data_IF_934355792345
#
_entry.id   IF_934355792345
#
_cell.length_a   1.000
_cell.length_b   1.000
_cell.length_c   1.000
_cell.angle_alpha   90.00
_cell.angle_beta   90.00
_cell.angle_gamma   90.00
#
_symmetry.space_group_name_H-M   'P 1'
#
loop_
_entity.id
_entity.type
_entity.pdbx_description
1 polymer ?
#
# COMPACT_ATOMS: atom_id res chain seq x y z
N UNK A 1 -25.82 6.69 -2.92
CA UNK A 1 -24.84 6.03 -3.23
C UNK A 1 -23.50 6.87 -2.81
N UNK A 2 -22.82 6.42 -2.09
CA UNK A 2 -21.40 7.01 -1.90
C UNK A 2 -20.32 6.88 -3.24
N UNK A 3 -19.76 7.82 -3.78
CA UNK A 3 -18.21 7.75 -4.35
C UNK A 3 -18.02 6.46 -4.23
N UNK A 4 -17.67 5.87 -3.33
CA UNK A 4 -16.92 4.63 -3.06
C UNK A 4 -17.47 3.23 -3.78
N UNK A 5 -18.70 2.79 -3.67
CA UNK A 5 -19.18 1.64 -3.86
C UNK A 5 -18.67 1.82 -5.57
N UNK A 6 -19.22 2.71 -6.19
CA UNK A 6 -19.01 2.93 -7.69
C UNK A 6 -17.41 2.53 -7.82
N UNK A 7 -16.24 3.26 -7.31
CA UNK A 7 -15.26 2.60 -7.34
C UNK A 7 -14.82 1.82 -6.97
N UNK A 8 -15.10 1.34 -6.17
CA UNK A 8 -15.18 -0.61 -5.62
C UNK A 8 -15.69 -1.76 -6.91
N UNK A 9 -16.69 -1.51 -7.53
CA UNK A 9 -17.62 -2.01 -8.09
C UNK A 9 -16.64 -1.77 -9.68
N UNK A 10 -16.44 -0.91 -10.23
CA UNK A 10 -15.41 -0.21 -11.18
C UNK A 10 -13.99 -1.52 -11.12
N UNK A 11 -13.79 -1.26 -9.89
CA UNK A 11 -12.02 -1.76 -10.23
C UNK A 11 -12.23 -3.09 -9.92
N UNK A 12 -13.19 -4.03 -9.48
CA UNK A 12 -13.98 -4.96 -9.12
C UNK A 12 -14.28 -5.88 -10.67
N UNK A 13 -14.41 -5.12 -11.49
CA UNK A 13 -14.97 -5.08 -12.72
C UNK A 13 -13.57 -5.84 -14.32
N UNK A 14 -12.73 -5.51 -13.32
CA UNK A 14 -12.07 -5.35 -14.06
C UNK A 14 -10.87 -7.14 -14.15
N UNK A 15 -10.47 -7.47 -15.07
CA UNK A 15 -9.81 -8.69 -15.54
C UNK A 15 -8.38 -8.62 -16.10
N UNK A 16 -7.03 -9.54 -15.41
CA UNK A 16 -6.20 -9.40 -16.36
C UNK A 16 -5.98 -10.30 -17.50
N UNK A 17 -4.93 -9.98 -18.33
CA UNK A 17 -5.12 -10.69 -19.58
C UNK A 17 -5.04 -12.10 -19.47
N UNK A 18 -4.59 -12.62 -18.51
CA UNK A 18 -5.03 -14.15 -18.74
C UNK A 18 -6.05 -14.78 -17.82
N UNK A 19 -7.57 -13.67 -17.30
CA UNK A 19 -8.73 -13.67 -17.20
C UNK A 19 -8.28 -13.76 -15.32
N UNK A 20 -7.81 -13.59 -15.05
CA UNK A 20 -7.82 -13.53 -13.12
C UNK A 20 -8.68 -12.33 -12.81
N UNK A 21 -9.95 -12.53 -11.92
CA UNK A 21 -10.54 -11.64 -11.29
C UNK A 21 -10.18 -10.47 -10.28
N UNK A 22 -10.06 -9.03 -10.37
CA UNK A 22 -9.73 -8.20 -9.56
C UNK A 22 -10.56 -8.10 -8.13
N UNK A 23 -10.91 -8.39 -7.13
CA UNK A 23 -11.17 -8.39 -5.82
C UNK A 23 -11.08 -6.94 -4.85
N UNK A 24 -12.00 -5.98 -5.25
CA UNK A 24 -11.89 -4.62 -4.39
C UNK A 24 -12.53 -4.74 -3.25
N UNK A 25 -12.20 -4.21 -2.24
CA UNK A 25 -13.30 -4.17 -1.19
C UNK A 25 -12.66 -2.91 -0.31
N UNK A 26 -13.59 -2.08 0.50
CA UNK A 26 -13.61 -1.31 0.98
C UNK A 26 -12.62 -1.24 2.52
N UNK A 27 -11.34 -0.66 2.58
CA UNK A 27 -10.81 -0.86 3.91
C UNK A 27 -11.70 0.29 4.66
N UNK A 28 -12.35 -0.42 5.81
CA UNK A 28 -12.75 0.45 7.14
C UNK A 28 -11.71 0.89 7.72
N UNK A 29 -10.95 0.32 8.16
CA UNK A 29 -10.31 0.14 9.22
C UNK A 29 -9.60 1.63 9.90
N UNK A 30 -9.66 1.84 10.83
CA UNK A 30 -9.23 3.14 11.37
C UNK A 30 -8.02 2.95 11.75
N UNK A 31 -6.97 3.81 10.63
CA UNK A 31 -5.60 4.08 10.88
C UNK A 31 -5.76 5.40 11.80
N UNK A 32 -5.28 4.84 13.01
CA UNK A 32 -4.71 6.55 13.99
C UNK A 32 -3.74 7.25 12.97
N UNK A 33 -3.78 8.37 12.96
CA UNK A 33 -2.67 9.61 12.62
C UNK A 33 -1.75 9.81 13.95
N UNK A 34 -0.53 10.07 13.24
CA UNK A 34 0.25 10.90 14.43
C UNK A 34 1.58 10.05 15.53
N UNK A 35 1.20 8.44 14.63
CA UNK A 35 2.67 7.41 14.93
C UNK A 35 3.67 8.19 14.59
N UNK A 36 4.88 9.10 15.00
CA UNK A 36 5.52 9.45 14.28
C UNK A 36 6.51 8.43 14.73
N UNK A 37 7.39 8.16 14.02
CA UNK A 37 8.61 7.01 14.16
C UNK A 37 9.63 8.02 13.98
N UNK A 38 10.90 8.39 14.51
CA UNK A 38 12.13 9.00 14.72
C UNK A 38 12.93 8.56 13.58
N UNK A 39 13.67 9.12 13.18
CA UNK A 39 14.66 9.21 11.80
C UNK A 39 15.54 8.18 12.22
N UNK A 40 15.66 7.70 13.75
CA UNK A 40 16.66 7.23 14.21
C UNK A 40 16.18 5.50 14.42
N UNK A 41 14.93 5.50 14.59
CA UNK A 41 14.04 4.13 14.63
C UNK A 41 13.84 3.68 13.28
N UNK A 42 13.81 5.05 12.13
CA UNK A 42 13.83 4.04 10.56
C UNK A 42 15.26 3.78 9.89
N UNK A 43 16.41 4.40 10.39
CA UNK A 43 17.67 4.17 10.25
C UNK A 43 18.12 2.71 10.84
N UNK A 44 17.40 2.18 11.77
CA UNK A 44 17.64 0.76 12.39
C UNK A 44 17.04 -0.11 11.40
N UNK A 45 16.18 -0.03 10.57
CA UNK A 45 15.43 -0.62 9.62
C UNK A 45 16.59 -1.07 8.35
N UNK A 46 16.86 -1.67 8.09
CA UNK A 46 17.26 -2.61 6.86
C UNK A 46 16.56 -1.71 5.37
N UNK A 47 16.39 -0.93 5.20
CA UNK A 47 15.96 0.03 4.22
C UNK A 47 16.65 -0.06 2.77
N UNK A 48 16.00 -0.65 2.16
CA UNK A 48 16.57 -0.25 0.21
C UNK A 48 15.48 0.69 -0.58
N UNK A 49 15.51 2.11 -0.43
CA UNK A 49 14.61 2.68 -1.40
C UNK A 49 14.72 2.87 -2.89
N UNK A 50 13.88 2.33 -3.49
CA UNK A 50 14.54 2.53 -5.28
C UNK A 50 14.67 3.53 -5.33
N UNK A 51 15.15 4.09 -6.79
CA UNK A 51 15.85 5.28 -7.49
C UNK A 51 14.58 5.92 -8.13
N UNK A 52 13.18 5.41 -8.51
CA UNK A 52 12.61 5.94 -8.77
C UNK A 52 11.53 5.98 -7.64
N UNK A 53 10.90 6.97 -6.86
CA UNK A 53 10.38 7.31 -5.93
C UNK A 53 10.31 6.47 -4.91
N UNK A 54 11.80 6.73 -4.15
CA UNK A 54 12.20 5.82 -3.43
C UNK A 54 11.39 6.23 -1.80
N UNK A 55 10.91 7.29 -1.81
CA UNK A 55 9.72 7.66 -0.55
C UNK A 55 8.81 7.32 -0.21
N UNK A 56 8.26 6.23 -1.54
CA UNK A 56 7.19 5.30 -1.53
C UNK A 56 7.74 3.88 -1.87
N UNK A 57 8.78 3.84 -2.88
CA UNK A 57 9.13 2.77 -3.09
C UNK A 57 10.40 1.94 -2.47
N UNK A 58 10.05 1.22 -1.82
CA UNK A 58 11.11 0.47 -0.91
C UNK A 58 11.36 -1.20 -0.98
N UNK A 59 12.19 -1.51 -0.09
CA UNK A 59 12.28 -2.73 0.29
C UNK A 59 13.00 -3.17 1.48
N UNK A 60 11.96 -3.92 2.08
CA UNK A 60 13.23 -4.31 3.98
C UNK A 60 13.43 -5.24 3.47
N UNK A 61 14.52 -5.81 4.08
CA UNK A 61 15.02 -7.18 4.44
C UNK A 61 15.01 -7.17 5.68
N UNK A 62 16.05 -8.80 6.18
CA UNK A 62 16.20 -9.22 7.49
C UNK A 62 17.45 -8.78 8.15
N UNK A 63 17.48 -8.25 9.22
CA UNK A 63 18.86 -8.09 9.54
C UNK A 63 19.38 -8.99 10.33
N UNK A 64 20.57 -9.41 9.65
CA UNK A 64 21.41 -10.60 10.01
C UNK A 64 22.51 -10.21 11.29
#
# INVERSE_FOLDING_TARGET
>A
MTSYEVIVNTISSTKTKEGLKVQAVLDENIYLRGIKVSDDEISNINLSRDEFHGDWNYSISPNL
#
